data_IF_358566445445
#
_entry.id   IF_358566445445
#
_cell.length_a   1.000
_cell.length_b   1.000
_cell.length_c   1.000
_cell.angle_alpha   90.00
_cell.angle_beta   90.00
_cell.angle_gamma   90.00
#
_symmetry.space_group_name_H-M   'P 1'
#
loop_
_entity.id
_entity.type
_entity.pdbx_description
1 polymer ?
#
# COMPACT_ATOMS: atom_id res chain seq x y z
N UNK A 1 12.66 95.10 -37.49
CA UNK A 1 11.91 94.48 -36.07
C UNK A 1 11.22 93.84 -36.09
N UNK A 2 11.26 92.26 -36.33
CA UNK A 2 10.01 90.72 -36.62
C UNK A 2 10.23 90.22 -35.68
N UNK A 3 9.66 89.99 -34.71
CA UNK A 3 9.60 88.64 -33.80
C UNK A 3 9.16 87.67 -34.54
N UNK A 4 9.56 86.51 -34.88
CA UNK A 4 9.35 85.19 -35.49
C UNK A 4 8.53 83.98 -34.20
N UNK A 5 7.36 84.13 -33.95
CA UNK A 5 6.87 82.88 -32.83
C UNK A 5 7.27 81.78 -33.58
N UNK A 6 7.80 80.57 -32.97
CA UNK A 6 8.00 79.52 -33.63
C UNK A 6 7.39 78.57 -32.91
N UNK A 7 6.53 78.00 -33.57
CA UNK A 7 4.73 76.92 -32.92
C UNK A 7 5.63 75.52 -32.64
N UNK A 8 5.69 75.10 -31.29
CA UNK A 8 6.28 73.73 -31.27
C UNK A 8 4.88 72.84 -31.21
N UNK A 9 5.15 71.50 -32.30
CA UNK A 9 3.85 70.87 -32.28
C UNK A 9 4.61 69.77 -31.59
N UNK A 10 4.05 69.46 -30.23
CA UNK A 10 4.39 68.42 -29.95
C UNK A 10 3.60 67.32 -29.87
N UNK A 11 4.34 65.88 -30.36
CA UNK A 11 3.81 65.08 -30.83
C UNK A 11 3.67 64.31 -29.32
N UNK A 12 2.90 63.92 -29.25
CA UNK A 12 2.13 63.00 -28.08
C UNK A 12 2.21 61.47 -28.53
N UNK A 13 3.51 60.08 -27.94
CA UNK A 13 2.88 59.42 -27.78
C UNK A 13 2.79 58.64 -27.13
N UNK A 14 2.08 57.85 -27.34
CA UNK A 14 0.81 56.64 -26.62
C UNK A 14 1.16 55.45 -26.21
N UNK A 15 1.82 55.17 -25.82
CA UNK A 15 3.17 53.74 -25.61
C UNK A 15 1.73 52.81 -24.78
N UNK A 16 0.96 52.65 -25.71
CA UNK A 16 -0.04 51.25 -25.51
C UNK A 16 0.52 50.25 -24.71
N UNK A 17 0.40 49.91 -23.01
CA UNK A 17 1.34 48.79 -22.73
C UNK A 17 -0.09 48.14 -22.92
N UNK A 18 0.50 46.85 -24.11
CA UNK A 18 -0.35 45.54 -24.30
C UNK A 18 0.40 44.77 -22.95
N UNK A 19 -0.82 44.45 -21.23
CA UNK A 19 -0.73 43.80 -20.75
C UNK A 19 -1.05 42.29 -21.22
N UNK A 20 -0.19 41.41 -21.82
CA UNK A 20 -0.32 39.95 -22.38
C UNK A 20 -0.56 39.20 -21.00
N UNK A 21 -1.84 39.26 -20.57
CA UNK A 21 -2.34 38.08 -18.80
C UNK A 21 -1.72 37.06 -19.95
N UNK A 22 -0.90 36.50 -19.20
CA UNK A 22 -0.51 35.03 -18.96
C UNK A 22 -1.43 34.17 -18.39
N UNK A 23 -1.87 33.49 -20.06
CA UNK A 23 -2.41 32.61 -19.05
C UNK A 23 -1.86 31.74 -19.12
N UNK A 24 -1.92 31.38 -17.25
CA UNK A 24 -0.99 30.05 -16.58
C UNK A 24 -2.37 28.74 -17.21
N UNK A 25 -1.69 28.35 -18.14
CA UNK A 25 -2.05 26.64 -18.59
C UNK A 25 -1.67 25.88 -17.42
N UNK A 26 -3.17 25.90 -16.66
CA UNK A 26 -2.45 24.42 -15.85
C UNK A 26 -3.17 23.19 -16.20
N UNK A 27 -1.92 22.54 -15.78
CA UNK A 27 -1.52 21.57 -16.48
C UNK A 27 -2.27 20.48 -15.62
N UNK A 28 -2.98 19.98 -15.67
CA UNK A 28 -4.24 18.95 -14.69
C UNK A 28 -3.02 18.12 -14.07
N UNK A 29 -3.00 18.25 -12.77
CA UNK A 29 -1.95 17.05 -12.06
C UNK A 29 -2.31 15.65 -12.69
N UNK A 30 -1.66 14.35 -13.00
CA UNK A 30 -1.85 13.15 -13.14
C UNK A 30 -2.94 12.88 -12.05
N UNK A 31 -4.42 12.15 -11.85
CA UNK A 31 -4.94 11.63 -10.77
C UNK A 31 -3.83 10.44 -9.81
N UNK A 32 -3.40 10.65 -8.61
CA UNK A 32 -2.42 9.40 -7.89
C UNK A 32 -2.94 8.29 -8.18
N UNK A 33 -2.01 7.32 -8.46
CA UNK A 33 -2.38 5.75 -8.58
C UNK A 33 -3.10 5.18 -7.42
N UNK A 34 -3.44 4.28 -7.81
CA UNK A 34 -4.41 3.18 -6.78
C UNK A 34 -3.55 3.19 -5.40
N UNK A 35 -1.70 2.78 -5.33
CA UNK A 35 -1.45 2.67 -4.47
C UNK A 35 -1.21 3.99 -3.75
N UNK A 36 -0.98 4.99 -4.34
CA UNK A 36 -0.64 6.36 -3.77
C UNK A 36 -1.96 6.85 -3.15
N UNK A 37 -3.14 6.73 -3.37
CA UNK A 37 -4.22 7.11 -2.71
C UNK A 37 -4.63 6.52 -1.30
N UNK A 38 -4.15 5.48 -1.46
CA UNK A 38 -3.97 4.28 -0.19
C UNK A 38 -3.15 4.07 1.15
N UNK A 39 -1.32 4.61 0.49
CA UNK A 39 -0.56 3.99 1.26
C UNK A 39 -0.33 4.65 2.49
N UNK A 40 -1.15 6.03 2.40
CA UNK A 40 -0.54 6.94 3.34
C UNK A 40 -1.70 6.64 4.61
N UNK A 41 -3.11 6.50 4.26
CA UNK A 41 -3.89 6.04 5.22
C UNK A 41 -3.21 4.27 5.70
N UNK A 42 -2.80 3.68 4.77
CA UNK A 42 -2.40 2.25 5.27
C UNK A 42 -1.45 2.50 6.36
N UNK A 43 -0.50 3.18 6.04
CA UNK A 43 0.44 3.72 6.64
C UNK A 43 0.53 3.89 8.26
N UNK A 44 -0.13 5.15 8.26
CA UNK A 44 -0.81 5.45 9.68
C UNK A 44 -1.15 4.44 10.66
N UNK A 45 -2.40 3.57 10.08
CA UNK A 45 -2.40 2.37 10.33
C UNK A 45 -1.63 1.34 10.87
N UNK A 46 -0.91 0.61 9.45
CA UNK A 46 0.10 0.05 10.13
C UNK A 46 0.94 0.08 11.39
N UNK A 47 1.65 0.93 11.31
CA UNK A 47 2.82 1.19 11.71
C UNK A 47 1.95 1.65 13.14
N UNK A 48 0.56 1.96 13.60
CA UNK A 48 0.22 2.21 15.05
C UNK A 48 -0.17 0.73 15.83
N UNK A 49 -0.19 0.03 14.78
CA UNK A 49 -0.75 -1.39 14.93
C UNK A 49 0.83 -2.09 15.59
N UNK A 50 1.85 -1.13 15.22
CA UNK A 50 3.38 -1.93 14.98
C UNK A 50 3.64 -3.15 13.82
N UNK A 51 3.05 -3.01 12.68
CA UNK A 51 3.02 -3.82 11.52
C UNK A 51 4.19 -2.60 10.59
N UNK A 52 5.22 -3.10 9.58
CA UNK A 52 5.73 -2.89 8.47
C UNK A 52 4.88 -2.83 7.79
N UNK A 53 5.06 -1.72 6.24
CA UNK A 53 4.61 -1.51 5.54
C UNK A 53 5.65 -0.90 4.29
N UNK A 54 5.15 -1.77 3.04
CA UNK A 54 6.02 -1.02 2.19
C UNK A 54 5.12 -1.02 1.16
N UNK A 55 5.35 -0.39 -0.34
CA UNK A 55 5.06 0.17 -1.06
C UNK A 55 6.27 -0.22 -2.41
N UNK A 56 5.86 -1.04 -3.50
CA UNK A 56 6.50 -1.21 -4.93
C UNK A 56 5.17 -1.35 -5.91
N UNK A 57 5.91 0.23 -6.66
CA UNK A 57 4.64 0.48 -8.11
C UNK A 57 3.32 0.65 -7.59
N UNK A 58 2.65 -0.47 -7.76
CA UNK A 58 0.63 -0.16 -7.56
C UNK A 58 0.99 -1.65 -6.84
N UNK A 59 1.42 -2.27 -6.05
CA UNK A 59 1.57 -2.91 -5.08
C UNK A 59 1.85 -2.61 -3.12
N UNK A 60 0.97 -3.04 -2.03
CA UNK A 60 1.60 -2.56 -0.93
C UNK A 60 1.27 -3.49 -0.43
N UNK A 61 2.32 -3.62 0.45
CA UNK A 61 3.06 -4.74 1.42
C UNK A 61 2.91 -4.76 2.79
N UNK A 62 2.56 -5.23 3.47
CA UNK A 62 2.44 -5.57 4.90
C UNK A 62 2.81 -6.78 5.62
N UNK A 63 3.92 -6.40 6.42
CA UNK A 63 4.20 -7.13 6.93
C UNK A 63 4.23 -7.69 8.58
N UNK A 64 3.82 -8.81 8.47
CA UNK A 64 3.23 -9.36 9.82
C UNK A 64 4.11 -10.47 10.80
N UNK A 65 4.96 -9.75 11.57
CA UNK A 65 5.35 -10.85 12.35
C UNK A 65 5.51 -12.24 12.85
N UNK A 66 5.29 -13.32 13.26
CA UNK A 66 4.98 -14.37 13.57
C UNK A 66 5.33 -14.13 15.18
N UNK A 67 6.94 -13.85 15.41
CA UNK A 67 6.93 -13.36 16.86
C UNK A 67 6.21 -12.61 17.67
N UNK A 68 5.56 -12.54 18.22
CA UNK A 68 4.51 -11.75 19.36
C UNK A 68 3.31 -11.89 18.69
N UNK A 69 2.59 -12.49 17.71
CA UNK A 69 1.37 -12.43 17.09
C UNK A 69 0.44 -13.37 16.91
N UNK A 70 1.28 -14.38 17.35
CA UNK A 70 0.96 -16.15 17.28
C UNK A 70 1.63 -16.80 18.21
N UNK A 71 0.95 -17.61 18.57
CA UNK A 71 1.56 -19.01 19.85
C UNK A 71 3.30 -19.33 19.21
N UNK A 72 4.04 -19.31 20.06
CA UNK A 72 5.12 -20.22 19.90
C UNK A 72 5.20 -21.31 19.51
N UNK A 73 5.59 -22.09 18.35
CA UNK A 73 5.38 -23.00 17.52
C UNK A 73 3.91 -23.56 17.11
N UNK A 74 3.19 -22.57 16.68
CA UNK A 74 1.69 -22.52 17.03
C UNK A 74 1.23 -21.90 15.59
N UNK A 75 0.34 -21.61 15.12
CA UNK A 75 -0.36 -21.05 13.91
C UNK A 75 -1.52 -20.26 14.17
N UNK A 76 -1.69 -20.58 16.16
CA UNK A 76 -3.15 -19.39 16.67
C UNK A 76 -2.61 -17.91 16.65
N UNK A 77 -3.43 -17.53 16.82
CA UNK A 77 -2.86 -15.56 16.54
C UNK A 77 -3.12 -15.09 18.26
N UNK A 78 -2.51 -14.82 18.81
CA UNK A 78 -2.59 -14.19 19.98
C UNK A 78 -3.81 -12.93 20.06
N UNK A 79 -4.29 -12.26 21.15
CA UNK A 79 -4.71 -11.42 21.21
C UNK A 79 -4.26 -9.85 20.70
N UNK A 80 -2.47 -9.69 20.82
CA UNK A 80 -2.23 -8.90 20.33
C UNK A 80 -1.92 -8.76 19.39
N UNK A 81 -2.23 -9.88 18.67
CA UNK A 81 -1.77 -10.00 16.61
C UNK A 81 -3.62 -10.24 15.81
N UNK A 82 -4.12 -10.47 16.62
CA UNK A 82 -5.54 -10.53 16.23
C UNK A 82 -6.59 -9.15 16.27
N UNK A 83 -6.34 -8.26 16.93
CA UNK A 83 -7.09 -6.97 17.04
C UNK A 83 -6.23 -5.71 16.28
N UNK A 84 -4.63 -5.66 15.91
CA UNK A 84 -4.52 -5.17 15.10
C UNK A 84 -4.67 -5.89 13.32
N UNK A 85 -4.95 -7.32 13.43
CA UNK A 85 -5.68 -7.18 11.96
C UNK A 85 -7.52 -6.92 11.83
N UNK A 86 -7.66 -7.15 12.71
CA UNK A 86 -9.11 -6.77 12.61
C UNK A 86 -8.98 -5.62 12.40
N UNK A 87 -8.67 -4.17 12.35
CA UNK A 87 -8.45 -3.04 12.52
C UNK A 87 -8.29 -2.85 11.02
N UNK A 88 -6.86 -3.70 10.36
CA UNK A 88 -6.76 -3.76 9.11
C UNK A 88 -7.63 -4.19 8.02
N UNK A 89 -8.55 -5.29 8.43
CA UNK A 89 -9.65 -5.81 7.45
C UNK A 89 -10.45 -5.06 7.60
N UNK A 90 -11.12 -3.95 8.62
CA UNK A 90 -12.15 -3.14 8.30
C UNK A 90 -11.73 -1.90 7.45
N UNK A 91 -10.52 -1.39 7.67
CA UNK A 91 -9.49 -0.40 7.07
C UNK A 91 -10.06 -1.46 5.19
N UNK A 92 -10.02 -2.43 4.90
CA UNK A 92 -9.50 -2.77 3.78
C UNK A 92 -10.98 -3.42 2.88
N UNK A 93 -11.70 -3.13 3.95
CA UNK A 93 -13.22 -3.86 3.61
C UNK A 93 -13.53 -2.75 3.12
N UNK A 94 -13.43 -1.69 3.68
CA UNK A 94 -14.32 0.05 2.92
C UNK A 94 -13.59 0.51 1.57
N UNK A 95 -12.41 -0.29 1.45
CA UNK A 95 -11.87 0.55 0.57
C UNK A 95 -12.07 -0.60 -0.76
N UNK A 96 -12.63 -2.07 -0.70
CA UNK A 96 -13.54 -2.51 -1.81
C UNK A 96 -12.30 -2.84 -3.40
N UNK A 97 -12.19 -2.23 -3.18
CA UNK A 97 -10.98 -1.92 -4.69
C UNK A 97 -9.43 -3.12 -4.45
N UNK A 98 -9.25 -3.47 -3.51
CA UNK A 98 -8.07 -4.12 -3.43
C UNK A 98 -8.23 -5.96 -3.42
N UNK A 99 -7.50 -6.72 -4.21
CA UNK A 99 -7.22 -7.67 -4.18
C UNK A 99 -6.22 -8.06 -2.86
N UNK A 100 -6.50 -9.26 -2.44
CA UNK A 100 -5.85 -9.45 -1.15
C UNK A 100 -4.96 -10.51 -1.41
N UNK A 101 -3.75 -10.76 -1.65
CA UNK A 101 -3.04 -12.00 -1.64
C UNK A 101 -2.14 -12.25 0.13
N UNK A 102 -2.18 -13.39 0.68
CA UNK A 102 -1.83 -13.78 1.92
C UNK A 102 -0.45 -14.66 1.63
N UNK A 103 0.24 -14.73 2.49
CA UNK A 103 1.45 -15.51 1.92
C UNK A 103 2.19 -15.66 3.28
N UNK A 104 2.39 -16.97 3.59
CA UNK A 104 2.54 -17.21 5.07
C UNK A 104 4.42 -17.79 4.14
N UNK A 105 5.71 -16.95 5.33
CA UNK A 105 7.12 -17.61 5.60
C UNK A 105 7.69 -18.26 6.75
N UNK A 106 8.48 -19.02 6.69
CA UNK A 106 9.11 -19.84 7.62
C UNK A 106 10.96 -18.97 7.34
N UNK A 107 11.47 -19.37 8.56
CA UNK A 107 12.63 -19.56 8.43
C UNK A 107 12.99 -20.64 8.05
N UNK A 108 14.61 -21.15 7.88
CA UNK A 108 15.35 -22.69 7.65
C UNK A 108 15.05 -23.52 8.40
N UNK A 109 15.03 -23.53 9.61
CA UNK A 109 14.65 -24.45 10.54
C UNK A 109 13.69 -25.59 10.53
N UNK A 110 14.01 -26.91 10.50
CA UNK A 110 12.67 -27.56 10.20
C UNK A 110 12.88 -28.51 9.21
N UNK A 111 11.73 -29.54 8.52
CA UNK A 111 11.90 -29.87 7.38
C UNK A 111 10.99 -29.02 6.33
N UNK A 112 11.33 -29.14 5.44
CA UNK A 112 10.25 -28.13 4.10
C UNK A 112 9.20 -28.66 4.26
N UNK A 113 8.58 -29.77 4.68
CA UNK A 113 7.13 -30.67 4.71
C UNK A 113 6.60 -29.66 6.05
N UNK A 114 6.99 -29.38 6.79
CA UNK A 114 7.07 -28.28 7.94
C UNK A 114 6.75 -27.47 8.20
N UNK A 115 7.89 -26.40 7.58
CA UNK A 115 8.20 -25.46 6.95
C UNK A 115 6.88 -25.40 5.83
N UNK A 116 6.42 -25.65 5.09
CA UNK A 116 5.12 -25.42 4.06
C UNK A 116 3.88 -25.34 5.03
N UNK A 117 3.63 -26.16 5.64
CA UNK A 117 2.67 -26.76 6.42
C UNK A 117 2.30 -25.29 7.48
N UNK A 118 3.37 -24.69 8.42
CA UNK A 118 3.61 -23.77 9.42
C UNK A 118 2.98 -22.32 8.61
N UNK A 119 3.43 -22.37 7.37
CA UNK A 119 3.54 -20.85 6.72
C UNK A 119 2.49 -20.79 6.07
N UNK A 120 1.44 -22.23 5.89
CA UNK A 120 0.42 -22.04 5.15
C UNK A 120 -0.73 -21.81 6.24
N UNK A 121 -1.03 -22.51 7.34
CA UNK A 121 -1.78 -22.99 8.35
C UNK A 121 -1.61 -21.25 9.10
N UNK A 122 -0.53 -20.45 9.10
CA UNK A 122 -0.49 -19.33 9.51
C UNK A 122 -0.66 -17.88 8.76
N UNK A 123 -0.86 -18.60 7.14
CA UNK A 123 -1.40 -17.92 5.88
C UNK A 123 -3.26 -17.74 6.04
N UNK A 124 -3.80 -18.68 6.16
CA UNK A 124 -4.78 -19.35 6.70
C UNK A 124 -5.69 -18.36 8.12
N UNK A 125 -4.92 -18.16 9.26
CA UNK A 125 -5.00 -17.84 10.20
C UNK A 125 -5.55 -16.31 9.72
N UNK A 126 -4.38 -15.80 9.31
CA UNK A 126 -4.42 -14.25 8.71
C UNK A 126 -6.02 -13.68 8.10
N UNK A 127 -5.93 -14.89 6.98
CA UNK A 127 -6.90 -14.58 6.36
C UNK A 127 -8.35 -15.21 7.19
N UNK A 128 -8.69 -15.47 7.45
CA UNK A 128 -9.84 -15.78 8.34
C UNK A 128 -9.96 -14.70 9.24
N UNK A 129 -9.21 -14.06 10.19
CA UNK A 129 -9.65 -12.56 10.52
C UNK A 129 -10.09 -11.47 9.31
N UNK A 130 -9.13 -11.44 8.48
CA UNK A 130 -9.71 -10.65 7.26
C UNK A 130 -10.87 -10.72 6.84
N UNK A 131 -11.67 -12.20 6.41
CA UNK A 131 -12.89 -12.96 5.59
C UNK A 131 -13.51 -12.30 7.10
N UNK A 132 -13.65 -12.36 8.58
CA UNK A 132 -14.07 -11.96 9.68
C UNK A 132 -14.62 -10.66 9.48
N UNK A 133 -13.51 -9.74 8.95
CA UNK A 133 -13.64 -8.56 8.96
C UNK A 133 -14.47 -7.63 7.75
N UNK A 134 -14.54 -8.63 7.27
CA UNK A 134 -15.94 -8.51 5.64
C UNK A 134 -15.02 -8.74 4.32
N UNK A 135 -13.70 -9.05 4.23
CA UNK A 135 -13.04 -9.32 3.35
C UNK A 135 -13.28 -10.31 2.32
N UNK A 136 -14.21 -10.47 1.12
CA UNK A 136 -14.85 -11.58 0.35
C UNK A 136 -13.57 -12.74 -0.03
N UNK A 137 -14.02 -14.15 0.14
CA UNK A 137 -13.46 -14.95 -0.56
C UNK A 137 -12.86 -14.73 -1.90
N UNK A 138 -13.67 -14.49 -3.01
CA UNK A 138 -13.01 -14.44 -3.97
C UNK A 138 -12.28 -13.24 -4.31
N UNK A 139 -11.93 -12.15 -3.54
CA UNK A 139 -10.82 -11.32 -3.41
C UNK A 139 -9.39 -11.88 -2.62
N UNK A 140 -9.31 -13.01 -2.16
CA UNK A 140 -8.33 -13.60 -1.45
C UNK A 140 -7.34 -14.77 -2.22
N UNK A 141 -6.37 -14.52 -2.10
CA UNK A 141 -5.47 -15.11 -2.27
C UNK A 141 -4.54 -15.69 -1.43
N UNK A 142 -4.43 -17.36 -1.35
CA UNK A 142 -3.80 -17.77 -0.27
C UNK A 142 -2.59 -18.79 -0.56
N UNK A 143 -1.38 -18.10 -0.14
CA UNK A 143 0.26 -19.35 -0.51
C UNK A 143 1.06 -19.47 1.23
N UNK A 144 1.65 -20.41 0.44
CA UNK A 144 2.76 -21.08 1.75
C UNK A 144 4.36 -21.22 0.30
N UNK A 145 5.13 -20.04 1.06
CA UNK A 145 6.27 -19.72 0.71
C UNK A 145 7.19 -20.41 1.46
N UNK A 146 7.21 -21.10 2.39
CA UNK A 146 7.88 -21.84 3.29
C UNK A 146 9.14 -20.99 3.83
N UNK A 147 10.52 -21.39 3.46
CA UNK A 147 11.62 -20.26 3.14
C UNK A 147 12.01 -20.20 1.85
N UNK A 148 11.26 -20.12 1.44
CA UNK A 148 11.98 -19.90 -0.26
C UNK A 148 11.91 -18.34 -0.77
N UNK A 149 11.64 -17.72 0.17
CA UNK A 149 11.65 -15.97 0.12
C UNK A 149 12.20 -16.00 1.51
N UNK A 150 13.54 -15.45 1.76
CA UNK A 150 14.24 -15.09 2.86
C UNK A 150 14.05 -13.13 2.95
N UNK A 151 13.57 -12.87 3.83
CA UNK A 151 14.01 -11.28 3.99
C UNK A 151 15.43 -11.35 4.35
N UNK A 152 16.09 -12.30 5.03
CA UNK A 152 17.42 -11.61 5.77
C UNK A 152 18.13 -13.40 6.03
N UNK A 153 19.25 -13.14 6.83
CA UNK A 153 20.20 -14.31 6.52
C UNK A 153 19.36 -14.86 7.21
N UNK A 154 19.05 -16.25 7.49
CA UNK A 154 18.61 -17.83 7.91
C UNK A 154 19.95 -18.32 9.17
N UNK A 155 21.00 -17.95 8.88
CA UNK A 155 22.25 -18.52 10.43
C UNK A 155 22.49 -17.33 11.22
N UNK A 156 21.62 -16.47 11.33
CA UNK A 156 21.51 -15.43 12.24
C UNK A 156 19.98 -15.61 12.93
N UNK A 157 20.07 -15.37 14.78
CA UNK A 157 18.69 -15.49 14.94
C UNK A 157 17.78 -14.29 14.61
N UNK A 158 18.66 -13.33 14.27
CA UNK A 158 17.40 -12.27 13.96
C UNK A 158 17.47 -11.68 12.43
N UNK A 159 17.71 -12.90 11.47
CA UNK A 159 17.00 -13.16 10.43
C UNK A 159 16.21 -13.79 9.92
N UNK A 160 16.26 -15.04 11.34
CA UNK A 160 15.20 -15.81 10.60
C UNK A 160 14.08 -15.31 11.82
N UNK A 161 14.06 -14.52 12.43
CA UNK A 161 12.94 -13.46 13.60
C UNK A 161 12.33 -13.19 11.93
N UNK A 162 13.14 -12.30 11.23
CA UNK A 162 12.47 -11.62 10.43
C UNK A 162 11.78 -12.18 9.13
N UNK A 163 12.04 -13.68 8.93
CA UNK A 163 11.89 -14.32 8.08
C UNK A 163 10.75 -15.02 8.31
N UNK A 164 10.22 -15.58 9.77
CA UNK A 164 8.96 -15.63 9.89
C UNK A 164 7.94 -15.05 10.35
N UNK A 165 7.51 -14.10 9.10
CA UNK A 165 6.21 -13.32 8.94
C UNK A 165 5.21 -14.43 8.28
N UNK A 166 3.90 -13.22 8.31
CA UNK A 166 2.99 -13.53 6.81
C UNK A 166 2.74 -12.11 6.43
N UNK A 167 2.87 -12.38 5.08
CA UNK A 167 2.72 -11.26 4.06
C UNK A 167 0.96 -10.51 4.17
N UNK A 168 0.39 -9.78 3.81
CA UNK A 168 -0.71 -8.87 3.21
C UNK A 168 -0.53 -8.45 2.06
N UNK A 169 -0.22 -8.82 0.46
CA UNK A 169 -0.06 -7.74 -0.44
C UNK A 169 -1.49 -7.77 -1.20
N UNK A 170 -1.51 -6.27 -1.17
CA UNK A 170 -2.71 -5.55 -1.30
C UNK A 170 -2.64 -5.15 -3.09
N UNK A 171 -2.92 -5.52 -4.06
CA UNK A 171 -3.14 -5.06 -5.63
C UNK A 171 -4.44 -4.67 -6.24
N UNK A 172 -4.14 -3.81 -6.91
CA UNK A 172 -5.85 -3.46 -7.75
C UNK A 172 -6.52 -4.38 -8.04
N UNK A 173 -7.94 -4.32 -7.57
CA UNK A 173 -9.08 -5.17 -7.60
C UNK A 173 -9.74 -4.87 -8.80
N UNK A 174 -9.99 -5.37 -9.73
CA UNK A 174 -10.87 -5.28 -11.11
C UNK A 174 -11.97 -6.48 -11.54
N UNK A 175 -13.51 -6.02 -10.94
CA UNK A 175 -13.89 -7.25 -11.25
C UNK A 175 -14.30 -7.58 -12.54
N UNK A 176 -13.97 -8.42 -13.29
CA UNK A 176 -14.16 -8.83 -14.85
C UNK A 176 -15.47 -9.35 -14.74
N UNK A 177 -16.13 -8.65 -15.69
CA UNK A 177 -18.14 -8.12 -16.00
C UNK A 177 -18.44 -9.89 -16.46
N UNK A 178 -17.58 -10.95 -16.33
CA UNK A 178 -18.23 -11.96 -16.15
C UNK A 178 -18.66 -12.77 -14.79
N UNK A 179 -18.24 -11.94 -13.58
CA UNK A 179 -18.54 -12.10 -12.44
C UNK A 179 -20.06 -12.02 -11.95
N UNK A 180 -20.82 -10.61 -12.78
CA UNK A 180 -22.03 -10.16 -12.28
C UNK A 180 -23.07 -10.31 -13.11
N UNK A 181 -23.47 -12.12 -13.80
CA UNK A 181 -24.25 -12.69 -14.35
C UNK A 181 -24.61 -14.02 -13.77
N UNK A 182 -24.49 -14.05 -12.42
CA UNK A 182 -25.43 -14.76 -11.63
C UNK A 182 -26.60 -14.28 -10.40
#
# INVERSE_FOLDING_TARGET
MNTIKSLMLGSLVLLGACSAKQEVTHIPTPAPSWAESRITNLTTLATQQGYEIEREGEQIRLLIPVDGNFHPKRTLLLPKGLVPLSKIAQALKADGASRVHVIGHSDSDGSDELNKKLSMERAQAVASVLRLGGIERHRMHLQAMADLAPRADNSTYTGRKLNRRVEIILTPYQPTAVALAD
#
